data_IF_381974093431
#
_entry.id   IF_381974093431
#
_cell.length_a   1.000
_cell.length_b   1.000
_cell.length_c   1.000
_cell.angle_alpha   90.00
_cell.angle_beta   90.00
_cell.angle_gamma   90.00
#
_symmetry.space_group_name_H-M   'P 1'
#
loop_
_entity.id
_entity.type
_entity.pdbx_description
1 polymer ?
#
# COMPACT_ATOMS: atom_id res chain seq x y z
N UNK A 1 8.09 -21.07 3.41
CA UNK A 1 8.74 -19.70 2.33
C UNK A 1 9.28 -18.57 3.31
N UNK A 2 10.09 -18.57 3.34
CA UNK A 2 10.98 -16.89 3.65
C UNK A 2 10.31 -15.74 3.07
N UNK A 3 10.55 -14.57 3.20
CA UNK A 3 10.52 -13.43 2.67
C UNK A 3 12.19 -12.57 2.31
N UNK A 4 13.02 -13.56 2.92
CA UNK A 4 14.63 -12.98 3.29
C UNK A 4 14.94 -12.97 1.28
N UNK A 5 15.45 -12.02 0.87
CA UNK A 5 16.49 -12.41 0.05
C UNK A 5 17.85 -13.06 0.23
N UNK A 6 18.33 -13.33 1.42
CA UNK A 6 18.93 -14.26 1.35
C UNK A 6 18.47 -15.67 1.25
N UNK A 7 17.67 -16.30 1.33
CA UNK A 7 16.70 -17.46 1.24
C UNK A 7 17.31 -18.15 -0.27
N UNK A 8 16.79 -19.37 -0.51
CA UNK A 8 17.28 -20.35 -1.31
C UNK A 8 15.82 -20.33 -2.16
N UNK A 9 14.44 -19.77 -1.80
CA UNK A 9 13.74 -19.26 -2.84
C UNK A 9 12.73 -18.03 -2.32
N UNK A 10 13.45 -17.21 -3.31
CA UNK A 10 12.46 -15.78 -2.86
C UNK A 10 11.76 -15.23 -4.21
N UNK A 11 10.62 -15.64 -3.95
CA UNK A 11 9.00 -15.34 -5.30
C UNK A 11 9.19 -13.91 -4.61
N UNK A 12 9.44 -12.87 -5.95
CA UNK A 12 9.28 -11.60 -5.36
C UNK A 12 7.32 -11.07 -5.91
N UNK A 13 6.95 -10.58 -4.57
CA UNK A 13 5.42 -9.93 -5.05
C UNK A 13 4.87 -9.10 -6.23
N UNK A 14 5.95 -8.72 -6.05
CA UNK A 14 6.00 -7.19 -7.59
C UNK A 14 6.96 -7.39 -8.32
N UNK A 15 6.86 -8.00 -9.31
CA UNK A 15 7.66 -7.21 -10.66
C UNK A 15 7.17 -6.54 -11.42
N UNK A 16 8.38 -5.35 -11.13
CA UNK A 16 8.28 -3.95 -11.92
C UNK A 16 8.47 -4.09 -13.11
N UNK A 17 7.56 -3.28 -14.28
CA UNK A 17 8.20 -3.05 -15.36
C UNK A 17 8.87 -1.78 -16.14
N UNK A 18 9.71 -1.36 -16.40
CA UNK A 18 10.01 -0.01 -17.03
C UNK A 18 8.69 0.41 -17.75
N UNK A 19 8.29 1.74 -17.71
CA UNK A 19 7.27 2.30 -18.75
C UNK A 19 7.90 2.73 -19.45
N UNK A 20 7.32 2.76 -20.36
CA UNK A 20 7.96 3.30 -22.18
C UNK A 20 7.35 4.86 -22.42
N UNK A 21 5.95 4.65 -22.16
CA UNK A 21 5.13 5.87 -22.15
C UNK A 21 4.54 6.19 -21.22
N UNK A 22 5.18 7.53 -20.53
CA UNK A 22 4.72 8.36 -19.64
C UNK A 22 2.76 8.73 -20.55
N UNK A 23 1.97 8.50 -19.45
CA UNK A 23 0.28 9.32 -19.63
C UNK A 23 0.69 10.22 -18.74
N UNK A 24 0.08 11.94 -19.03
CA UNK A 24 -0.07 13.00 -18.55
C UNK A 24 -1.34 12.67 -17.96
N UNK A 25 -1.76 13.04 -16.32
CA UNK A 25 -3.28 12.83 -15.50
C UNK A 25 -3.10 13.86 -14.94
N UNK A 26 -4.31 14.95 -14.58
CA UNK A 26 -4.86 15.89 -14.67
C UNK A 26 -4.64 15.20 -12.95
N UNK A 27 -4.11 15.21 -12.08
CA UNK A 27 -4.25 15.08 -10.80
C UNK A 27 -5.18 15.70 -9.72
N UNK A 28 -5.31 16.95 -9.93
CA UNK A 28 -5.84 18.02 -9.52
C UNK A 28 -7.38 17.82 -9.34
N UNK A 29 -7.79 16.77 -10.66
CA UNK A 29 -9.30 16.44 -10.79
C UNK A 29 -9.63 15.27 -10.43
N UNK A 30 -8.44 14.43 -10.08
CA UNK A 30 -8.74 12.91 -9.68
C UNK A 30 -8.77 12.96 -7.80
N UNK A 31 -8.14 13.86 -6.99
CA UNK A 31 -7.98 13.99 -6.00
C UNK A 31 -9.44 15.04 -5.37
N UNK A 32 -10.04 14.44 -4.84
CA UNK A 32 -11.01 14.93 -4.13
C UNK A 32 -11.27 14.68 -2.98
N UNK A 33 -11.96 15.58 -1.94
CA UNK A 33 -12.21 15.32 -0.59
C UNK A 33 -11.97 14.69 0.74
N UNK A 34 -11.38 13.45 0.05
CA UNK A 34 -10.57 12.25 1.64
C UNK A 34 -9.26 12.04 1.31
N UNK A 35 -8.88 12.04 2.45
CA UNK A 35 -6.93 12.14 2.50
C UNK A 35 -6.72 10.60 2.78
N UNK A 36 -6.81 9.63 3.86
CA UNK A 36 -6.67 8.57 3.94
C UNK A 36 -7.91 7.33 3.53
N UNK A 37 -7.71 6.38 2.87
CA UNK A 37 -8.02 4.93 2.95
C UNK A 37 -6.72 4.26 3.31
N UNK A 38 -7.64 2.64 3.87
CA UNK A 38 -7.03 2.22 4.16
C UNK A 38 -7.91 0.40 4.12
N UNK A 39 -6.86 -0.28 3.69
CA UNK A 39 -7.70 -1.46 3.22
C UNK A 39 -7.30 -2.72 3.73
N UNK A 40 -7.94 -3.85 4.79
CA UNK A 40 -7.11 -4.49 5.61
C UNK A 40 -8.07 -5.58 6.31
N UNK A 41 -7.67 -6.78 5.79
CA UNK A 41 -8.46 -8.44 6.06
C UNK A 41 -7.92 -8.89 7.77
N UNK A 42 -6.87 -8.42 7.39
CA UNK A 42 -6.12 -9.52 9.03
C UNK A 42 -6.20 -8.41 10.42
N UNK A 43 -7.10 -8.53 11.50
CA UNK A 43 -7.67 -7.49 12.83
C UNK A 43 -6.38 -7.71 13.79
N UNK A 44 -5.87 -8.53 13.64
CA UNK A 44 -4.76 -8.55 14.86
C UNK A 44 -2.89 -9.25 14.35
N UNK A 45 -2.30 -8.39 14.16
CA UNK A 45 -1.22 -8.58 13.74
C UNK A 45 0.04 -8.42 14.22
N UNK A 46 1.34 -8.97 14.18
CA UNK A 46 2.22 -8.77 15.01
C UNK A 46 3.01 -7.33 14.81
N UNK A 47 2.70 -6.60 13.54
CA UNK A 47 3.15 -4.95 13.36
C UNK A 47 2.27 -4.14 14.36
N UNK A 48 1.32 -4.87 14.85
CA UNK A 48 0.46 -3.65 16.03
C UNK A 48 -0.27 -2.63 14.85
N UNK A 49 -0.13 -2.69 13.64
CA UNK A 49 -0.64 -1.88 12.73
C UNK A 49 -2.06 -1.14 12.90
N UNK A 50 -3.23 -2.07 13.00
CA UNK A 50 -4.20 -1.79 13.74
C UNK A 50 -4.26 -0.79 15.10
N UNK A 51 -3.32 -0.84 15.93
CA UNK A 51 -3.36 -0.21 17.01
C UNK A 51 -2.33 1.35 16.60
N UNK A 52 -2.00 1.02 15.85
CA UNK A 52 -1.09 2.13 15.06
C UNK A 52 -2.08 3.34 14.33
N UNK A 53 -2.94 2.36 13.79
CA UNK A 53 -4.41 2.98 12.71
C UNK A 53 -4.91 3.50 14.17
N UNK A 54 -5.34 3.00 14.70
CA UNK A 54 -6.58 3.64 15.67
C UNK A 54 -5.52 4.93 16.71
N UNK A 55 -4.72 4.77 16.41
CA UNK A 55 -4.02 6.33 17.00
C UNK A 55 -3.82 7.08 16.14
N UNK A 56 -3.89 6.61 14.66
CA UNK A 56 -4.11 7.96 13.57
C UNK A 56 -5.55 8.50 13.72
N UNK A 57 -6.27 7.52 13.74
CA UNK A 57 -7.68 8.07 13.86
C UNK A 57 -8.18 9.35 15.10
N UNK A 58 -7.26 9.15 15.89
CA UNK A 58 -7.39 10.37 16.92
C UNK A 58 -7.26 11.97 16.15
N UNK A 59 -6.27 12.36 15.17
CA UNK A 59 -5.75 13.03 14.20
C UNK A 59 -5.93 13.39 13.23
N UNK A 60 -6.28 12.25 12.53
CA UNK A 60 -6.71 12.40 11.24
C UNK A 60 -8.11 11.32 10.44
N UNK A 61 -8.31 11.93 9.71
CA UNK A 61 -9.71 10.66 9.19
C UNK A 61 -9.34 9.70 8.10
N UNK A 62 -9.40 8.81 8.55
CA UNK A 62 -9.05 7.07 7.89
C UNK A 62 -10.28 6.18 7.79
N UNK A 63 -10.36 6.21 6.29
CA UNK A 63 -11.48 5.81 5.78
C UNK A 63 -10.57 4.02 5.80
N UNK A 64 -11.20 2.98 6.65
CA UNK A 64 -11.30 1.93 6.92
C UNK A 64 -11.98 0.53 6.14
N UNK A 65 -11.92 0.07 5.09
CA UNK A 65 -12.14 -1.34 4.88
C UNK A 65 -12.21 -2.57 5.13
N UNK A 66 -12.36 -3.14 4.64
CA UNK A 66 -11.90 -4.93 4.09
C UNK A 66 -12.84 -5.37 5.41
N UNK A 67 -12.02 -6.68 5.35
CA UNK A 67 -12.83 -7.69 6.24
C UNK A 67 -13.24 -7.53 8.09
N UNK A 68 -12.57 -6.60 8.67
CA UNK A 68 -12.89 -6.19 10.21
C UNK A 68 -13.85 -5.00 10.30
N UNK A 69 -13.67 -4.26 9.30
CA UNK A 69 -14.72 -2.81 9.44
C UNK A 69 -16.08 -3.20 8.35
N UNK A 70 -15.55 -2.72 7.36
CA UNK A 70 -16.54 -2.12 6.43
C UNK A 70 -16.53 -3.22 4.99
N UNK A 71 -16.86 -4.02 4.59
CA UNK A 71 -16.71 -5.26 3.21
C UNK A 71 -15.94 -3.84 2.11
N UNK A 72 -15.02 -4.80 1.91
CA UNK A 72 -14.70 -3.96 0.12
C UNK A 72 -13.79 -5.37 0.11
N UNK A 73 -14.23 -6.19 -0.59
CA UNK A 73 -13.93 -7.63 -1.28
C UNK A 73 -12.56 -7.53 -1.83
N UNK A 74 -11.89 -6.80 -1.61
CA UNK A 74 -10.67 -6.62 -2.39
C UNK A 74 -10.28 -6.73 -3.83
N UNK A 75 -12.12 -6.16 -4.11
CA UNK A 75 -12.24 -6.55 -5.68
C UNK A 75 -11.04 -5.41 -6.27
N UNK A 76 -10.57 -5.53 -7.48
CA UNK A 76 -9.98 -4.47 -8.32
C UNK A 76 -10.74 -3.48 -8.52
N UNK A 77 -11.92 -3.42 -8.20
CA UNK A 77 -13.09 -2.28 -8.31
C UNK A 77 -12.97 -0.99 -7.11
N UNK A 78 -12.73 -1.84 -6.08
CA UNK A 78 -12.33 -0.93 -4.94
C UNK A 78 -11.45 -0.65 -4.65
N UNK A 79 -10.29 -1.19 -4.83
CA UNK A 79 -9.38 -0.36 -4.88
C UNK A 79 -9.11 0.87 -6.09
N UNK A 80 -9.51 0.62 -7.10
CA UNK A 80 -9.81 1.49 -8.30
C UNK A 80 -10.71 2.83 -7.65
N UNK A 81 -11.81 2.43 -7.20
CA UNK A 81 -12.85 3.69 -6.81
C UNK A 81 -11.86 4.69 -5.30
N UNK A 82 -11.12 3.48 -4.17
CA UNK A 82 -10.76 4.03 -3.46
C UNK A 82 -9.74 5.25 -4.00
N UNK A 83 -8.75 4.84 -5.31
CA UNK A 83 -8.06 5.10 -5.94
C UNK A 83 -8.42 6.82 -6.59
N UNK A 84 -9.25 6.93 -7.04
CA UNK A 84 -10.51 8.56 -7.21
C UNK A 84 -10.66 9.23 -6.53
N UNK A 85 -11.11 8.98 -4.83
CA UNK A 85 -11.46 9.47 -4.11
C UNK A 85 -10.79 9.92 -2.58
N UNK A 86 -9.71 9.09 -2.62
CA UNK A 86 -8.76 9.62 -1.66
C UNK A 86 -7.28 9.35 -2.11
N UNK A 87 -6.35 10.44 -1.21
CA UNK A 87 -5.23 11.04 -1.88
C UNK A 87 -4.26 10.17 -1.56
N UNK A 88 -3.92 9.51 -0.44
CA UNK A 88 -3.44 8.47 0.44
C UNK A 88 -3.64 7.45 0.51
N UNK A 89 -2.90 6.45 0.52
CA UNK A 89 -3.27 4.90 0.67
C UNK A 89 -2.34 4.63 1.97
N UNK A 90 -2.75 3.84 3.26
CA UNK A 90 -2.17 2.92 4.03
C UNK A 90 -1.32 1.45 3.65
N UNK A 91 -0.22 1.53 3.04
CA UNK A 91 0.42 0.53 2.78
C UNK A 91 0.93 -0.22 3.90
N UNK A 92 0.52 -0.56 5.23
CA UNK A 92 1.01 -1.15 6.15
C UNK A 92 1.07 -2.54 6.39
N UNK A 93 2.21 -3.39 6.68
CA UNK A 93 2.59 -4.36 6.37
C UNK A 93 2.21 -5.34 7.62
N UNK A 94 2.08 -6.44 8.06
CA UNK A 94 1.40 -7.05 9.18
C UNK A 94 2.06 -7.86 10.05
N UNK A 95 3.31 -7.29 9.66
CA UNK A 95 5.19 -7.89 10.75
C UNK A 95 6.20 -7.01 9.99
N UNK A 96 7.11 -6.59 10.91
CA UNK A 96 7.72 -5.43 10.72
C UNK A 96 9.60 -6.16 10.55
N UNK A 97 8.72 -7.24 9.15
CA UNK A 97 10.28 -7.71 9.06
C UNK A 97 11.07 -7.44 8.06
N UNK A 98 12.89 -7.61 8.33
CA UNK A 98 13.23 -7.58 6.98
C UNK A 98 12.99 -7.94 5.89
N UNK A 99 12.88 -7.29 4.56
CA UNK A 99 12.75 -8.14 3.39
C UNK A 99 10.95 -8.28 3.33
N UNK A 100 9.79 -8.26 4.06
CA UNK A 100 8.78 -8.25 4.19
C UNK A 100 8.30 -6.94 3.51
N UNK A 101 7.75 -7.33 2.13
CA UNK A 101 7.49 -6.22 1.40
C UNK A 101 6.18 -7.29 0.76
N UNK A 102 5.05 -7.00 0.47
CA UNK A 102 3.84 -7.54 0.09
C UNK A 102 2.97 -6.55 -1.62
N UNK A 103 2.42 -7.25 -1.85
CA UNK A 103 1.31 -6.29 -2.88
C UNK A 103 0.72 -5.00 -2.59
N UNK A 104 1.02 -4.53 -1.14
CA UNK A 104 0.37 -3.34 -0.50
C UNK A 104 1.55 -2.44 -1.40
N UNK A 105 2.63 -2.52 -1.23
CA UNK A 105 4.01 -1.14 -1.75
C UNK A 105 3.47 -1.43 -3.19
N UNK A 106 3.26 -2.48 -3.62
CA UNK A 106 2.77 -2.64 -5.11
C UNK A 106 1.90 -1.95 -5.63
N UNK A 107 1.32 -1.39 -5.34
CA UNK A 107 -0.30 -0.26 -5.33
C UNK A 107 0.49 0.94 -6.05
N UNK A 108 1.79 1.11 -5.58
CA UNK A 108 2.72 2.16 -5.80
C UNK A 108 3.03 2.36 -7.62
N UNK A 109 3.22 1.57 -7.73
CA UNK A 109 3.40 0.99 -9.14
C UNK A 109 2.51 0.75 -10.22
N UNK A 110 1.12 0.64 -9.45
CA UNK A 110 -0.43 0.29 -10.57
C UNK A 110 -0.74 1.49 -11.11
N UNK A 111 -0.56 1.42 -12.57
CA UNK A 111 -0.87 2.87 -13.43
C UNK A 111 -2.40 2.98 -13.26
N UNK A 112 -3.09 2.34 -12.45
CA UNK A 112 -4.52 2.48 -12.81
C UNK A 112 -4.83 3.62 -11.38
N UNK A 113 -4.04 3.38 -10.50
CA UNK A 113 -4.30 3.61 -9.52
C UNK A 113 -3.36 4.80 -9.05
N UNK A 114 -4.31 5.87 -8.70
CA UNK A 114 -3.58 7.30 -8.16
C UNK A 114 -3.11 7.63 -6.72
N UNK A 115 -3.14 6.88 -5.58
CA UNK A 115 -2.75 6.96 -4.53
C UNK A 115 -1.37 7.48 -4.26
N UNK A 116 -1.13 8.44 -3.37
CA UNK A 116 0.40 8.15 -2.61
C UNK A 116 -0.04 7.11 -1.41
N UNK A 117 1.27 6.55 -1.23
CA UNK A 117 1.23 5.17 -0.44
C UNK A 117 1.92 5.63 0.32
N UNK A 118 1.61 5.44 1.95
CA UNK A 118 2.04 5.58 3.30
C UNK A 118 2.83 4.27 3.56
N UNK A 119 3.83 4.31 3.29
CA UNK A 119 4.85 2.89 3.41
C UNK A 119 4.83 2.79 5.46
N UNK A 120 4.82 1.75 6.11
CA UNK A 120 5.03 1.09 7.27
C UNK A 120 5.67 -0.49 7.22
N UNK A 121 6.38 -0.85 7.32
CA UNK A 121 6.76 -2.44 7.02
C UNK A 121 8.25 -2.84 7.17
N UNK A 122 8.89 -3.80 6.07
CA UNK A 122 10.37 -3.76 6.46
C UNK A 122 11.39 -2.85 6.86
N UNK A 123 12.20 -2.80 7.20
CA UNK A 123 13.24 -1.77 7.80
C UNK A 123 14.27 -1.30 6.86
N UNK A 124 14.46 -1.95 5.78
CA UNK A 124 14.95 -1.70 4.25
C UNK A 124 13.94 -1.38 2.92
N UNK A 125 12.96 -1.11 3.32
CA UNK A 125 11.92 -0.53 2.65
C UNK A 125 12.11 -0.05 1.27
N UNK A 126 13.00 0.84 2.13
CA UNK A 126 13.69 1.99 1.42
C UNK A 126 14.98 1.44 0.15
N UNK A 127 15.79 0.30 0.36
CA UNK A 127 16.08 -0.31 -0.98
C UNK A 127 15.00 -0.72 -1.96
N UNK A 128 13.93 -0.56 -2.28
CA UNK A 128 13.12 -1.37 -2.72
C UNK A 128 12.88 0.08 -3.60
N UNK A 129 12.70 1.55 -2.67
CA UNK A 129 12.32 2.91 -3.54
C UNK A 129 13.10 3.20 -4.29
N UNK A 130 12.99 3.80 -5.74
CA UNK A 130 13.82 3.67 -6.81
C UNK A 130 15.14 4.35 -6.48
N UNK A 131 16.10 3.78 -5.93
CA UNK A 131 17.24 4.44 -5.91
C UNK A 131 17.89 3.90 -7.95
N UNK A 132 17.99 4.87 -7.84
CA UNK A 132 18.80 4.81 -9.64
C UNK A 132 19.83 3.86 -9.24
N UNK A 133 19.78 2.57 -10.30
CA UNK A 133 21.21 1.91 -10.62
C UNK A 133 21.37 2.45 -11.67
N UNK A 134 22.17 3.33 -11.33
CA UNK A 134 23.12 3.93 -12.69
C UNK A 134 24.11 2.67 -13.50
#
# INVERSE_FOLDING_TARGET
>A
MTYRKDSEGFPPYVVLKKRLHITEKNYTSIYMEKNIAWITSNCRTPSKREDYVKEFLKYIDVDIYGKCVKPCFFKEDCKIHLSTTHRFYLSFEKALCKDYLTEKIANMYDINRNFIPIVRGAPNAGDYSWKQRD
#
